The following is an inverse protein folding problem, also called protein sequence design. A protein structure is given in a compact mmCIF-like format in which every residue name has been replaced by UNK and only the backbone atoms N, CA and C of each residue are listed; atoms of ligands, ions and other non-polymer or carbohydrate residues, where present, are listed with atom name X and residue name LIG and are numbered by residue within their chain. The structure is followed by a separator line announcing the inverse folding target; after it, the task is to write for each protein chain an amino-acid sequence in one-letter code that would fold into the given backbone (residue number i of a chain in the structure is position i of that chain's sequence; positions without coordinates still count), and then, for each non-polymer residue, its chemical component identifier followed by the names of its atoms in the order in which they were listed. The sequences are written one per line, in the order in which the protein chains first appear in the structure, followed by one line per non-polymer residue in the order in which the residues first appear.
data_IF_830216178875
#
_entry.id   IF_830216178875
#
_cell.length_a   1.000
_cell.length_b   1.000
_cell.length_c   1.000
_cell.angle_alpha   90.00
_cell.angle_beta   90.00
_cell.angle_gamma   90.00
#
_symmetry.space_group_name_H-M   'P 1'
#
loop_
_entity.id
_entity.type
_entity.pdbx_description
1 polymer ?
#
# COMPACT_ATOMS: atom_id res chain seq x y z
N UNK A 1 12.65 3.28 12.99
CA UNK A 1 11.86 2.15 12.56
C UNK A 1 10.09 2.58 12.79
N UNK A 2 8.89 2.22 12.01
CA UNK A 2 7.84 2.47 12.54
C UNK A 2 7.11 1.22 12.95
N UNK A 3 6.06 1.41 14.00
CA UNK A 3 5.54 0.21 14.84
C UNK A 3 4.33 0.51 14.44
N UNK A 4 3.95 1.58 13.83
CA UNK A 4 2.29 1.46 13.67
C UNK A 4 1.59 0.28 12.44
N UNK A 5 0.65 -0.54 12.22
CA UNK A 5 0.20 -0.55 10.77
C UNK A 5 0.22 0.21 9.94
N UNK A 6 1.16 -0.63 8.74
CA UNK A 6 1.03 0.28 7.44
C UNK A 6 0.49 -0.22 6.15
N UNK A 7 0.22 0.22 4.86
CA UNK A 7 -0.26 0.35 3.43
C UNK A 7 0.79 1.18 2.83
N UNK A 8 1.43 0.56 2.13
CA UNK A 8 2.57 0.97 1.08
C UNK A 8 2.13 0.09 -0.26
N UNK A 9 1.42 1.33 -1.32
CA UNK A 9 0.72 1.08 -2.37
C UNK A 9 1.47 1.99 -3.46
N UNK A 10 2.30 0.90 -4.06
CA UNK A 10 3.26 1.44 -5.18
C UNK A 10 2.45 1.74 -6.50
N UNK A 11 3.46 2.28 -7.96
CA UNK A 11 2.68 2.31 -9.13
C UNK A 11 3.83 1.14 -10.00
N UNK A 12 3.14 0.43 -11.07
CA UNK A 12 4.38 -0.39 -11.62
C UNK A 12 5.31 0.61 -12.33
N UNK A 13 4.78 1.85 -12.77
CA UNK A 13 5.06 2.38 -14.02
C UNK A 13 5.46 3.95 -13.35
N UNK A 14 5.45 3.91 -12.63
CA UNK A 14 5.89 5.28 -11.69
C UNK A 14 7.53 5.16 -12.09
N UNK A 15 8.27 6.52 -12.32
CA UNK A 15 9.47 6.91 -12.67
C UNK A 15 10.15 7.32 -11.74
N UNK A 16 9.62 8.09 -11.05
CA UNK A 16 9.86 8.83 -9.64
C UNK A 16 9.99 7.58 -8.35
N UNK A 17 9.24 6.89 -8.35
CA UNK A 17 9.19 6.01 -6.93
C UNK A 17 9.26 4.45 -7.27
N UNK A 18 9.82 3.54 -8.71
CA UNK A 18 9.73 2.91 -8.83
C UNK A 18 9.84 0.90 -7.71
N UNK A 19 8.84 0.33 -8.21
CA UNK A 19 8.46 -0.26 -6.56
C UNK A 19 10.13 -1.02 -6.79
N UNK A 20 10.83 -1.20 -7.10
CA UNK A 20 12.31 -2.41 -6.75
C UNK A 20 12.35 -1.20 -5.49
N UNK A 21 11.87 0.46 -5.18
CA UNK A 21 12.61 1.02 -3.36
C UNK A 21 11.41 0.83 -2.62
N UNK A 22 10.77 -0.49 -2.97
CA UNK A 22 9.42 -0.80 -1.69
C UNK A 22 10.46 -2.05 -1.27
N UNK A 23 11.53 -2.82 -1.47
CA UNK A 23 12.43 -3.56 -1.56
C UNK A 23 13.07 -3.58 -0.24
N UNK A 24 12.78 -4.49 1.20
CA UNK A 24 13.28 -4.08 2.17
C UNK A 24 12.71 -3.22 3.36
N UNK A 25 11.48 -2.68 2.69
CA UNK A 25 11.03 -1.52 3.97
C UNK A 25 10.33 -2.57 4.91
N UNK A 26 10.12 -3.59 4.90
CA UNK A 26 9.34 -4.47 6.17
C UNK A 26 10.59 -4.03 7.19
N UNK A 27 11.98 -4.18 7.39
CA UNK A 27 13.14 -3.66 8.06
C UNK A 27 12.87 -2.69 8.86
N UNK A 28 11.81 -1.45 7.96
CA UNK A 28 11.83 -0.39 9.08
C UNK A 28 10.43 -0.15 9.40
N UNK A 29 9.48 -0.92 8.67
CA UNK A 29 8.11 -1.17 8.99
C UNK A 29 7.45 -2.74 9.34
N UNK A 30 7.40 -2.93 10.36
CA UNK A 30 7.62 -4.61 10.43
C UNK A 30 6.36 -4.76 10.55
N UNK A 31 5.59 -4.12 10.81
CA UNK A 31 3.73 -4.50 10.05
C UNK A 31 3.25 -3.58 8.75
N UNK A 32 4.27 -4.00 7.32
CA UNK A 32 3.72 -3.57 6.70
C UNK A 32 2.94 -4.69 5.44
N UNK A 33 2.02 -3.96 4.98
CA UNK A 33 1.66 -4.77 3.73
C UNK A 33 1.91 -3.78 2.10
N UNK A 34 2.16 -4.73 1.93
CA UNK A 34 2.72 -4.17 0.33
C UNK A 34 1.93 -4.38 -1.01
N UNK A 35 1.54 -3.57 -1.77
CA UNK A 35 1.08 -3.61 -2.76
C UNK A 35 1.25 -3.06 -4.15
N UNK A 36 1.26 -2.82 -5.34
CA UNK A 36 1.52 -2.76 -6.76
C UNK A 36 0.55 -2.45 -7.82
N UNK A 37 -0.01 -1.42 -8.05
CA UNK A 37 -1.06 -1.24 -9.02
C UNK A 37 -0.82 -1.38 -10.48
N UNK A 38 -0.49 -2.03 -10.97
CA UNK A 38 -0.36 -2.60 -12.84
C UNK A 38 -1.18 -1.37 -13.44
N UNK A 39 -0.12 -1.08 -14.29
CA UNK A 39 -0.63 -0.34 -15.55
C UNK A 39 -1.10 1.10 -14.88
N UNK A 40 0.07 1.89 -14.26
CA UNK A 40 -0.34 2.93 -13.53
C UNK A 40 1.24 3.45 -13.17
N UNK A 41 1.06 4.82 -13.50
CA UNK A 41 1.94 6.10 -13.20
C UNK A 41 1.80 6.58 -11.99
N UNK A 42 2.86 7.55 -11.55
CA UNK A 42 2.89 8.30 -10.83
C UNK A 42 1.44 8.66 -9.59
N UNK A 43 0.80 9.10 -10.31
CA UNK A 43 -0.38 9.71 -10.03
C UNK A 43 -1.68 8.78 -9.44
N UNK A 44 -1.79 7.51 -9.02
CA UNK A 44 -2.61 6.75 -8.72
C UNK A 44 -4.01 6.52 -8.38
N UNK A 45 -4.26 8.29 -7.91
CA UNK A 45 -5.45 8.68 -7.68
C UNK A 45 -6.43 8.94 -8.66
N UNK A 46 -5.61 9.51 -10.25
CA UNK A 46 -5.88 9.80 -11.11
C UNK A 46 -6.13 8.79 -11.97
N UNK A 47 -5.06 7.80 -11.94
CA UNK A 47 -5.14 7.14 -13.40
C UNK A 47 -5.62 5.70 -12.66
N UNK A 48 -5.65 5.08 -11.50
CA UNK A 48 -6.72 4.01 -11.10
C UNK A 48 -7.02 3.90 -9.75
N UNK A 49 -8.38 5.07 -9.70
CA UNK A 49 -8.78 5.70 -8.59
C UNK A 49 -9.30 4.63 -7.68
N UNK A 50 -9.99 3.34 -8.40
CA UNK A 50 -11.48 2.49 -8.51
C UNK A 50 -10.47 1.77 -7.33
N UNK A 51 -9.19 1.26 -8.16
CA UNK A 51 -8.14 0.05 -7.63
C UNK A 51 -7.71 0.37 -5.87
N UNK A 52 -7.30 1.64 -6.13
CA UNK A 52 -6.57 2.15 -5.21
C UNK A 52 -7.36 2.30 -4.05
N UNK A 53 -8.52 3.32 -4.24
CA UNK A 53 -9.56 3.53 -3.40
C UNK A 53 -9.97 1.42 -2.71
N UNK A 54 -10.39 0.27 -3.16
CA UNK A 54 -10.89 -0.31 -3.50
C UNK A 54 -9.51 -1.34 -1.77
N UNK A 55 -8.22 -0.69 -2.85
CA UNK A 55 -6.96 -1.30 -2.08
C UNK A 55 -6.80 -0.79 -0.30
N UNK A 56 -7.26 0.73 -0.17
CA UNK A 56 -7.13 1.04 0.89
C UNK A 56 -8.70 1.32 1.99
N UNK A 57 -9.65 1.35 0.99
CA UNK A 57 -10.19 0.87 2.29
C UNK A 57 -10.66 -0.83 2.57
N UNK A 58 -10.25 -2.01 1.78
CA UNK A 58 -10.16 -3.57 2.19
C UNK A 58 -9.32 -3.68 3.32
N UNK A 59 -8.36 -3.26 3.08
CA UNK A 59 -7.23 -2.57 3.77
C UNK A 59 -7.50 -2.00 5.53
N UNK A 60 -8.23 -1.25 5.65
CA UNK A 60 -9.12 -0.48 6.65
C UNK A 60 -10.13 -1.41 7.54
N UNK A 61 -10.72 -2.05 6.66
CA UNK A 61 -12.13 -2.35 7.15
C UNK A 61 -11.34 -4.16 7.75
N UNK A 62 -10.10 -4.62 7.19
CA UNK A 62 -9.45 -5.81 7.84
C UNK A 62 -8.65 -5.12 9.43
N UNK A 63 -8.81 -4.52 9.07
CA UNK A 63 -7.32 -3.76 10.65
C UNK A 63 -8.41 -3.56 10.92
N UNK A 64 -9.76 -2.96 10.85
CA UNK A 64 -10.58 -2.90 11.93
C UNK A 64 -11.32 -3.79 12.68
N UNK A 65 -11.81 -4.75 11.79
CA UNK A 65 -12.17 -6.29 12.03
C UNK A 65 -11.35 -7.12 12.94
N UNK A 66 -9.91 -7.14 12.73
CA UNK A 66 -9.02 -7.68 13.49
C UNK A 66 -8.56 -7.05 15.10
N UNK A 67 -9.11 -5.48 14.91
CA UNK A 67 -9.13 -4.97 16.49
C UNK A 67 -10.74 -5.54 17.12
N UNK A 68 -11.73 -5.61 16.27
CA UNK A 68 -13.39 -6.03 17.21
C UNK A 68 -12.52 -7.34 17.32
N UNK A 69 -12.46 -8.48 17.20
CA UNK A 69 -11.66 -9.87 17.28
C UNK A 69 -10.45 -9.96 18.09
N UNK A 70 -10.37 -9.13 19.09
CA UNK A 70 -8.89 -9.26 20.24
C UNK A 70 -9.69 -9.04 21.50
#
# INVERSE_FOLDING_TARGET
TVHQPSLMIGAELDPFLPPVFMEGMEERVPDLQKHVIKDCGHWTQWEKPDELSTLMVDWLLKREDDLRNR
#
